data_IF_513524449338
#
_entry.id   IF_513524449338
#
_cell.length_a   1.000
_cell.length_b   1.000
_cell.length_c   1.000
_cell.angle_alpha   90.00
_cell.angle_beta   90.00
_cell.angle_gamma   90.00
#
_symmetry.space_group_name_H-M   'P 1'
#
loop_
_entity.id
_entity.type
_entity.pdbx_description
1 polymer ?
#
# COMPACT_ATOMS: atom_id res chain seq x y z
N UNK A 1 25.61 -19.17 0.37
CA UNK A 1 26.74 -17.96 -0.42
C UNK A 1 25.37 -17.40 -1.43
N UNK A 2 25.48 -16.12 -0.94
CA UNK A 2 24.94 -15.01 -2.21
C UNK A 2 25.41 -15.84 -3.82
N UNK A 3 24.16 -15.96 -4.76
CA UNK A 3 25.07 -15.43 -6.11
C UNK A 3 23.98 -14.55 -6.94
N UNK A 4 24.93 -13.13 -7.44
CA UNK A 4 24.10 -11.90 -7.86
C UNK A 4 23.31 -12.29 -9.14
N UNK A 5 23.92 -13.49 -9.62
CA UNK A 5 23.00 -13.95 -11.35
C UNK A 5 21.97 -14.45 -11.19
N UNK A 6 21.26 -14.86 -9.86
CA UNK A 6 19.74 -15.21 -9.49
C UNK A 6 18.94 -13.76 -8.89
N UNK A 7 19.77 -12.52 -9.38
CA UNK A 7 18.68 -11.46 -8.60
C UNK A 7 17.67 -10.95 -9.86
N UNK A 8 16.51 -11.00 -8.76
CA UNK A 8 15.41 -10.92 -9.45
C UNK A 8 15.05 -9.29 -10.14
N UNK A 9 15.33 -8.40 -9.21
CA UNK A 9 15.59 -7.13 -9.48
C UNK A 9 16.76 -6.35 -8.37
N UNK A 10 17.04 -5.14 -8.40
CA UNK A 10 17.91 -4.09 -7.45
C UNK A 10 17.10 -3.46 -7.06
N UNK A 11 17.00 -2.78 -5.57
CA UNK A 11 16.16 -2.09 -5.22
C UNK A 11 17.34 -0.44 -4.91
N UNK A 12 16.94 0.29 -5.55
CA UNK A 12 17.83 1.92 -5.50
C UNK A 12 17.43 2.43 -4.48
N UNK A 13 15.73 2.56 -3.86
CA UNK A 13 15.65 3.23 -2.38
C UNK A 13 14.15 3.81 -2.82
N UNK A 14 13.37 4.27 -1.77
CA UNK A 14 12.29 4.57 -1.47
C UNK A 14 12.16 6.19 -1.59
N UNK A 15 10.52 6.21 -1.93
CA UNK A 15 9.89 7.57 -1.21
C UNK A 15 8.39 7.61 -0.70
N UNK A 16 9.02 8.37 0.42
CA UNK A 16 7.43 8.21 0.88
C UNK A 16 6.23 9.31 0.97
N UNK A 17 5.76 8.98 0.64
CA UNK A 17 3.59 9.96 0.63
C UNK A 17 3.89 10.51 1.89
N UNK A 18 3.71 11.84 2.12
CA UNK A 18 2.96 12.50 2.92
C UNK A 18 1.91 11.73 4.01
N UNK A 19 2.09 11.62 5.68
CA UNK A 19 1.06 10.82 6.44
C UNK A 19 -0.29 11.59 5.97
N UNK A 20 -1.56 10.68 5.81
CA UNK A 20 -2.67 11.34 5.77
C UNK A 20 -2.83 12.18 4.47
N UNK A 21 -1.98 12.58 3.64
CA UNK A 21 -2.08 12.83 2.20
C UNK A 21 -2.95 12.59 0.99
N UNK A 22 -4.09 11.99 1.09
CA UNK A 22 -4.72 11.60 0.39
C UNK A 22 -4.41 12.07 -1.46
N UNK A 23 -4.06 12.98 -1.48
CA UNK A 23 -3.95 13.95 -2.90
C UNK A 23 -2.59 13.34 -3.36
N UNK A 24 -1.66 13.46 -2.71
CA UNK A 24 -0.20 12.81 -2.76
C UNK A 24 -0.24 11.10 -3.29
N UNK A 25 -0.96 11.00 -2.32
CA UNK A 25 -1.34 9.30 -2.57
C UNK A 25 -1.56 9.08 -3.78
N UNK A 26 -2.61 9.84 -4.57
CA UNK A 26 -3.38 9.61 -5.61
C UNK A 26 -2.50 10.37 -6.75
N UNK A 27 -1.87 11.53 -6.98
CA UNK A 27 -0.72 11.45 -7.56
C UNK A 27 0.12 10.44 -7.69
N UNK A 28 0.78 9.56 -6.46
CA UNK A 28 1.82 8.90 -6.51
C UNK A 28 1.03 7.65 -6.97
N UNK A 29 -0.47 7.12 -7.13
CA UNK A 29 -0.61 6.07 -7.45
C UNK A 29 -1.20 6.61 -9.32
N UNK A 30 -1.13 7.56 -10.07
CA UNK A 30 -1.37 7.74 -11.17
C UNK A 30 -0.18 7.98 -12.18
N UNK A 31 1.01 8.38 -11.41
CA UNK A 31 2.07 8.54 -12.18
C UNK A 31 3.27 7.66 -11.83
N UNK A 32 3.65 6.90 -10.89
CA UNK A 32 4.82 6.24 -10.25
C UNK A 32 4.01 4.37 -10.62
N UNK A 33 2.66 4.32 -10.08
CA UNK A 33 2.26 2.94 -9.95
C UNK A 33 1.81 2.37 -8.61
N UNK A 34 1.85 1.38 -8.78
CA UNK A 34 1.48 0.66 -7.17
C UNK A 34 2.13 1.38 -5.99
N UNK A 35 1.45 1.19 -5.41
CA UNK A 35 1.90 1.94 -3.67
C UNK A 35 1.98 0.81 -2.77
N UNK A 36 2.84 0.62 -1.82
CA UNK A 36 2.77 -0.07 -0.84
C UNK A 36 1.88 1.01 0.46
N UNK A 37 0.84 0.61 1.28
CA UNK A 37 0.27 1.16 2.33
C UNK A 37 0.04 -0.18 3.36
N UNK A 38 -0.35 0.66 4.62
CA UNK A 38 -1.08 0.21 6.01
C UNK A 38 -1.86 0.35 5.98
N UNK A 39 -3.11 -0.07 6.54
CA UNK A 39 -4.34 -0.49 6.79
C UNK A 39 -4.68 -0.91 8.25
N UNK A 40 -5.84 -0.47 8.82
CA UNK A 40 -6.09 -1.35 10.10
C UNK A 40 -7.20 -2.22 9.34
N UNK A 41 -6.38 -3.57 8.99
CA UNK A 41 -7.57 -4.60 9.48
C UNK A 41 -8.14 -5.90 10.01
N UNK A 42 -8.27 -5.18 11.29
CA UNK A 42 -8.16 -6.18 12.55
C UNK A 42 -9.89 -6.29 12.54
N UNK A 43 -10.39 -5.34 11.86
CA UNK A 43 -12.26 -5.72 12.23
C UNK A 43 -12.51 -6.82 11.36
N UNK A 44 -13.61 -7.50 11.97
CA UNK A 44 -14.54 -8.25 11.70
C UNK A 44 -15.21 -8.13 9.96
N UNK A 45 -15.88 -7.09 10.02
CA UNK A 45 -16.13 -6.54 8.70
C UNK A 45 -15.00 -6.26 7.38
N UNK A 46 -14.35 -5.98 7.71
CA UNK A 46 -12.79 -6.00 6.78
C UNK A 46 -12.86 -7.77 6.45
N UNK A 47 -12.67 -8.70 7.34
CA UNK A 47 -12.39 -9.97 6.96
C UNK A 47 -13.40 -10.55 6.03
N UNK A 48 -14.85 -10.61 6.38
CA UNK A 48 -15.73 -10.64 5.94
C UNK A 48 -16.14 -9.38 4.73
N UNK A 49 -15.32 -8.92 4.38
CA UNK A 49 -15.61 -8.29 3.13
C UNK A 49 -15.84 -9.12 1.53
N UNK A 50 -16.72 -8.61 1.23
CA UNK A 50 -17.74 -9.58 0.04
C UNK A 50 -17.89 -8.94 -1.69
N UNK A 51 -17.33 -7.16 -1.44
CA UNK A 51 -17.86 -6.70 -2.29
C UNK A 51 -18.42 -4.95 -2.34
N UNK A 52 -18.17 -3.88 -2.93
CA UNK A 52 -18.63 -2.97 -2.77
C UNK A 52 -17.77 -1.79 -2.77
N UNK A 53 -18.20 -0.81 -1.68
CA UNK A 53 -17.32 0.07 -1.27
C UNK A 53 -16.71 -0.02 -0.03
N UNK A 54 -15.66 -0.43 1.05
CA UNK A 54 -15.62 -0.73 2.24
C UNK A 54 -15.42 0.80 2.83
N UNK A 55 -16.16 0.33 4.16
CA UNK A 55 -16.03 2.00 5.12
C UNK A 55 -16.18 1.27 6.70
N UNK A 56 -15.18 1.61 7.42
CA UNK A 56 -15.57 0.97 8.98
C UNK A 56 -15.46 2.32 9.78
N UNK A 57 -16.25 2.52 10.63
CA UNK A 57 -16.16 3.87 11.33
C UNK A 57 -15.30 3.96 12.44
N UNK A 58 -15.10 2.74 13.03
CA UNK A 58 -13.77 2.28 13.70
C UNK A 58 -12.28 2.07 13.68
N UNK A 59 -12.11 2.43 12.20
CA UNK A 59 -10.79 2.12 11.67
C UNK A 59 -10.30 3.24 12.31
N UNK A 60 -8.91 2.91 12.63
CA UNK A 60 -7.87 3.85 12.92
C UNK A 60 -6.73 4.50 12.46
#
# INVERSE_FOLDING_TARGET
RYNPKNSGAEDVGLVDVREGDEQQLLAAVATVGPVAVAIDASHESFQMYGGGVYYEEECS
#
